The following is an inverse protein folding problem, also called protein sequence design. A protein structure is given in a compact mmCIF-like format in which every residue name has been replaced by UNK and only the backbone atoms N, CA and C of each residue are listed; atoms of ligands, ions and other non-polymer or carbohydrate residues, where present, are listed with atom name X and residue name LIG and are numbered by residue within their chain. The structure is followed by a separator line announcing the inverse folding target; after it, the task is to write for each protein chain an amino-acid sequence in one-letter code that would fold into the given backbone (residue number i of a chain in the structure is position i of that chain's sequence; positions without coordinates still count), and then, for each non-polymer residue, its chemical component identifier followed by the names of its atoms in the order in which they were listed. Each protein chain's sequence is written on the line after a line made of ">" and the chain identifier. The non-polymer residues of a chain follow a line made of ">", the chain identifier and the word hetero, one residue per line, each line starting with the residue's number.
data_IF_327084878018
#
_entry.id   IF_327084878018
#
_cell.length_a   1.000
_cell.length_b   1.000
_cell.length_c   1.000
_cell.angle_alpha   90.00
_cell.angle_beta   90.00
_cell.angle_gamma   90.00
#
_symmetry.space_group_name_H-M   'P 1'
#
loop_
_entity.id
_entity.type
_entity.pdbx_description
1 polymer ?
#
# COMPACT_ATOMS: atom_id res chain seq x y z
N UNK A 1 12.06 25.32 24.09
CA UNK A 1 11.78 24.17 22.85
C UNK A 1 10.16 24.36 22.47
N UNK A 2 9.68 24.96 21.52
CA UNK A 2 8.53 25.14 21.34
C UNK A 2 8.34 24.04 20.25
N UNK A 3 6.76 23.62 20.73
CA UNK A 3 6.02 22.38 20.08
C UNK A 3 6.31 22.85 18.71
N UNK A 4 6.94 21.65 18.15
CA UNK A 4 6.55 21.85 16.44
C UNK A 4 5.62 21.10 15.55
N UNK A 5 4.83 21.58 15.00
CA UNK A 5 3.70 21.52 14.88
C UNK A 5 3.94 20.48 13.62
N UNK A 6 3.21 19.00 13.52
CA UNK A 6 3.07 18.11 12.63
C UNK A 6 1.87 17.71 11.74
N UNK A 7 2.21 17.22 10.90
CA UNK A 7 0.75 17.15 9.75
C UNK A 7 1.27 15.46 10.02
N UNK A 8 0.08 14.85 10.47
CA UNK A 8 -0.24 13.34 10.77
C UNK A 8 -1.42 12.86 9.97
N UNK A 9 -1.44 11.79 9.19
CA UNK A 9 -2.61 11.32 8.22
C UNK A 9 -2.79 9.72 8.60
N UNK A 10 -3.93 9.38 9.41
CA UNK A 10 -4.27 7.89 9.55
C UNK A 10 -4.07 6.80 7.55
N UNK A 11 -3.52 6.41 7.48
CA UNK A 11 -3.55 5.36 6.12
C UNK A 11 -4.12 4.37 6.62
N UNK A 12 -4.99 3.75 6.43
CA UNK A 12 -5.43 2.56 5.70
C UNK A 12 -4.31 1.59 5.16
N UNK A 13 -4.10 0.41 5.20
CA UNK A 13 -3.27 -0.40 3.92
C UNK A 13 -3.91 -2.06 4.49
N UNK A 14 -4.13 -2.12 3.12
CA UNK A 14 -4.12 -4.01 3.09
C UNK A 14 -3.06 -5.00 3.10
N UNK A 15 -2.72 -5.27 4.23
CA UNK A 15 -1.37 -6.53 4.70
C UNK A 15 -2.38 -7.75 4.04
N UNK A 16 -1.53 -7.99 3.11
CA UNK A 16 -1.51 -9.60 2.45
C UNK A 16 -0.27 -10.59 2.69
N UNK A 17 -0.77 -11.67 4.07
CA UNK A 17 0.59 -12.60 4.19
C UNK A 17 0.38 -13.75 3.32
N UNK A 18 1.52 -14.17 2.17
CA UNK A 18 1.09 -15.34 1.74
C UNK A 18 2.42 -16.13 1.68
N UNK A 19 2.12 -17.28 0.77
CA UNK A 19 3.52 -18.39 0.56
C UNK A 19 4.03 -18.23 -1.02
N UNK A 20 5.19 -17.79 -1.22
CA UNK A 20 5.58 -17.71 -2.31
C UNK A 20 7.01 -18.54 -2.65
N UNK A 21 6.84 -19.32 -4.01
CA UNK A 21 7.69 -20.30 -4.66
C UNK A 21 8.35 -19.50 -4.88
N UNK A 22 10.14 -19.46 -4.45
CA UNK A 22 11.07 -18.86 -5.64
C UNK A 22 11.46 -19.51 -6.17
N UNK A 23 11.44 -19.07 -7.43
CA UNK A 23 12.20 -20.34 -8.74
C UNK A 23 13.91 -20.24 -8.60
N UNK A 24 14.52 -19.41 -8.21
CA UNK A 24 16.15 -19.46 -8.52
C UNK A 24 16.42 -20.32 -6.92
N UNK A 25 15.80 -20.53 -5.73
CA UNK A 25 16.37 -21.21 -4.86
C UNK A 25 15.54 -22.33 -4.82
N UNK A 26 14.63 -22.54 -5.28
CA UNK A 26 13.54 -23.72 -5.42
C UNK A 26 13.07 -24.00 -3.69
N UNK A 27 12.94 -23.03 -3.11
CA UNK A 27 12.18 -22.60 -1.81
C UNK A 27 10.78 -21.78 -1.71
N UNK A 28 9.92 -22.52 -0.55
CA UNK A 28 8.68 -21.80 -0.51
C UNK A 28 8.81 -20.89 0.58
N UNK A 29 8.69 -19.70 0.34
CA UNK A 29 8.77 -18.76 1.67
C UNK A 29 7.72 -17.98 1.85
N UNK A 30 7.62 -17.40 3.40
CA UNK A 30 6.13 -16.95 3.91
C UNK A 30 6.86 -15.18 3.60
N UNK A 31 5.72 -14.18 3.15
CA UNK A 31 5.99 -13.25 2.97
C UNK A 31 4.69 -12.27 3.13
N UNK A 32 5.33 -11.17 2.87
CA UNK A 32 3.69 -10.15 3.03
C UNK A 32 3.83 -8.60 2.58
N UNK A 33 3.01 -8.10 1.77
CA UNK A 33 2.99 -7.26 1.08
C UNK A 33 1.98 -6.46 1.53
N UNK A 34 1.91 -4.98 1.58
CA UNK A 34 1.13 -4.06 1.84
C UNK A 34 0.56 -3.17 0.38
N UNK A 35 -0.69 -3.45 0.30
CA UNK A 35 -1.48 -2.62 -1.10
C UNK A 35 -2.44 -1.66 -0.15
N UNK A 36 -2.37 -0.48 -1.13
CA UNK A 36 -3.36 0.66 -0.69
C UNK A 36 -4.56 -0.40 -0.36
N UNK A 37 -6.03 0.79 0.33
CA UNK A 37 -7.15 0.13 0.70
C UNK A 37 -7.71 -0.28 -0.89
N UNK A 38 -7.91 0.77 -1.50
CA UNK A 38 -8.65 0.58 -2.78
C UNK A 38 -8.45 -1.06 -3.18
N UNK A 39 -7.27 -1.50 -3.47
CA UNK A 39 -6.78 -2.93 -4.17
C UNK A 39 -7.87 -3.87 -3.20
N UNK A 40 -9.15 -4.51 -3.84
CA UNK A 40 -9.60 -5.85 -3.72
C UNK A 40 -8.28 -6.99 -3.76
N UNK A 41 -8.01 -7.67 -2.78
CA UNK A 41 -7.72 -9.25 -3.16
C UNK A 41 -8.67 -9.99 -2.29
N UNK A 42 -8.97 -11.17 -2.85
CA UNK A 42 -9.61 -12.08 -2.41
C UNK A 42 -8.81 -13.55 -1.85
N UNK A 43 -9.06 -14.43 -1.84
CA UNK A 43 -8.48 -15.60 -1.30
C UNK A 43 -8.92 -16.13 -2.61
N UNK A 44 -8.64 -16.10 -3.79
CA UNK A 44 -9.22 -16.73 -5.10
C UNK A 44 -7.84 -16.89 -6.25
N UNK A 45 -8.29 -17.28 -7.13
CA UNK A 45 -7.36 -17.11 -8.27
C UNK A 45 -6.77 -15.61 -8.87
N UNK A 46 -7.42 -14.75 -8.73
CA UNK A 46 -7.30 -13.25 -9.10
C UNK A 46 -6.75 -12.52 -8.16
N UNK A 47 -6.48 -12.54 -6.89
CA UNK A 47 -6.16 -12.30 -5.94
C UNK A 47 -4.54 -12.98 -5.80
N UNK A 48 -4.04 -14.15 -6.49
CA UNK A 48 -3.07 -15.16 -6.08
C UNK A 48 -2.45 -13.86 -7.70
N UNK A 49 -3.14 -13.92 -8.96
CA UNK A 49 -2.53 -13.39 -10.04
C UNK A 49 -1.90 -11.70 -9.88
N UNK A 50 -3.18 -11.21 -8.78
CA UNK A 50 -2.52 -9.45 -8.49
C UNK A 50 -1.15 -9.95 -7.79
N UNK A 51 -1.02 -10.58 -6.39
CA UNK A 51 0.39 -10.63 -5.99
C UNK A 51 1.49 -11.11 -6.75
N UNK A 52 1.16 -11.75 -8.02
CA UNK A 52 2.11 -12.51 -8.96
C UNK A 52 2.32 -11.08 -9.98
N UNK A 53 1.63 -10.42 -10.00
CA UNK A 53 1.87 -8.95 -10.83
C UNK A 53 3.06 -7.87 -10.28
N UNK A 54 2.35 -8.29 -8.50
CA UNK A 54 2.86 -7.25 -7.73
C UNK A 54 4.67 -7.40 -7.62
N UNK A 55 4.42 -8.79 -7.50
CA UNK A 55 6.31 -9.60 -7.29
C UNK A 55 6.77 -9.61 -8.50
N UNK A 56 6.35 -9.21 -9.51
CA UNK A 56 7.19 -9.09 -10.80
C UNK A 56 7.05 -7.57 -11.41
N UNK A 57 6.60 -6.52 -10.42
CA UNK A 57 6.83 -5.18 -10.84
C UNK A 57 8.10 -4.84 -9.54
N UNK A 58 8.02 -5.89 -8.76
CA UNK A 58 9.00 -5.44 -7.95
C UNK A 58 10.81 -5.93 -8.20
N UNK A 59 10.48 -7.28 -9.83
CA UNK A 59 11.55 -7.98 -10.00
C UNK A 59 12.06 -8.69 -9.75
N UNK A 60 11.23 -9.69 -8.42
CA UNK A 60 11.20 -10.82 -8.11
C UNK A 60 10.71 -12.32 -8.97
N UNK A 61 11.98 -12.83 -9.43
CA UNK A 61 11.63 -14.48 -9.68
C UNK A 61 10.83 -15.58 -8.86
N UNK A 62 9.54 -15.01 -8.41
CA UNK A 62 8.67 -16.13 -7.34
C UNK A 62 7.31 -15.72 -8.03
N UNK A 63 6.76 -16.96 -7.53
CA UNK A 63 5.04 -17.10 -7.85
C UNK A 63 4.40 -17.13 -6.15
N UNK A 64 3.19 -16.66 -6.03
CA UNK A 64 2.44 -17.03 -5.38
C UNK A 64 1.39 -18.26 -5.17
N UNK A 65 1.97 -18.69 -3.95
CA UNK A 65 1.51 -20.38 -4.22
C UNK A 65 -0.16 -20.14 -3.11
N UNK A 66 0.26 -19.40 -2.02
CA UNK A 66 -1.34 -19.65 -1.37
C UNK A 66 -1.22 -17.95 -0.04
N UNK A 67 -2.38 -17.88 0.01
CA UNK A 67 -3.07 -16.63 0.60
C UNK A 67 -3.05 -17.19 2.07
N UNK A 68 -2.75 -16.88 2.65
CA UNK A 68 -2.81 -17.02 3.98
C UNK A 68 -3.45 -16.18 5.23
N UNK A 69 -3.48 -14.66 4.93
CA UNK A 69 -4.14 -14.30 5.95
C UNK A 69 -4.34 -12.57 4.89
N UNK A 70 -5.41 -12.17 5.18
CA UNK A 70 -5.64 -10.34 3.99
C UNK A 70 -6.18 -9.61 6.01
N UNK A 71 -5.55 -9.00 5.97
CA UNK A 71 -5.54 -8.43 7.39
C UNK A 71 -5.47 -6.62 6.77
N UNK A 72 -6.69 -5.69 6.97
CA UNK A 72 -6.48 -4.36 6.79
C UNK A 72 -5.89 -3.57 8.16
N UNK A 73 -4.65 -2.97 8.12
CA UNK A 73 -4.13 -1.95 9.53
C UNK A 73 -4.32 -1.05 8.96
N UNK A 74 -4.77 -0.02 10.26
CA UNK A 74 -4.57 1.62 10.16
C UNK A 74 -3.35 1.47 10.77
N UNK A 75 -2.24 2.65 10.17
CA UNK A 75 -1.19 2.91 10.67
C UNK A 75 -1.11 4.63 10.69
N UNK A 76 -0.66 5.47 11.63
CA UNK A 76 -0.62 6.73 12.32
C UNK A 76 0.55 7.45 11.30
N UNK A 77 0.92 7.92 9.83
CA UNK A 77 1.83 8.21 10.16
C UNK A 77 2.08 10.45 10.10
N UNK A 78 2.95 10.63 10.41
CA UNK A 78 3.14 11.77 10.73
C UNK A 78 4.76 12.64 10.25
N UNK A 79 4.89 13.69 9.97
CA UNK A 79 6.23 14.25 9.85
C UNK A 79 6.03 16.01 10.03
N UNK A 80 7.14 16.81 9.74
CA UNK A 80 6.81 18.17 10.36
C UNK A 80 6.29 18.89 8.92
N UNK A 81 5.52 20.21 9.48
CA UNK A 81 5.40 21.14 8.47
C UNK A 81 6.08 21.17 7.37
N UNK A 82 7.33 21.61 7.84
CA UNK A 82 8.56 22.05 6.89
C UNK A 82 9.05 20.93 5.73
N UNK A 83 8.80 19.61 6.29
CA UNK A 83 9.31 18.76 5.70
C UNK A 83 7.52 18.34 4.70
N UNK A 84 7.05 18.04 5.20
CA UNK A 84 5.86 18.19 4.90
C UNK A 84 5.60 19.56 3.30
N UNK A 85 5.74 20.59 3.81
CA UNK A 85 5.71 21.59 2.34
C UNK A 85 6.88 21.36 1.69
N UNK A 86 7.94 21.00 1.74
CA UNK A 86 9.18 20.54 0.93
C UNK A 86 8.63 19.13 0.20
N UNK A 87 8.08 18.48 0.49
CA UNK A 87 8.07 17.14 -0.30
C UNK A 87 6.59 17.08 -0.96
N UNK A 88 5.33 17.98 -0.35
CA UNK A 88 4.21 17.76 -1.55
C UNK A 88 3.76 19.00 -2.44
N UNK A 89 3.04 18.47 -3.22
CA UNK A 89 2.71 18.46 -4.20
C UNK A 89 1.41 19.77 -4.16
N UNK A 90 1.15 21.40 -4.55
CA UNK A 90 0.35 21.86 -4.28
C UNK A 90 -0.94 21.57 -5.16
N UNK A 91 -1.99 21.20 -4.66
CA UNK A 91 -3.10 20.86 -5.56
C UNK A 91 -3.95 22.34 -5.72
N UNK A 92 -5.02 22.19 -6.97
CA UNK A 92 -5.42 23.15 -7.05
C UNK A 92 -6.44 23.65 -5.93
N UNK A 93 -7.08 24.62 -5.59
CA UNK A 93 -8.70 24.55 -5.02
C UNK A 93 -9.70 23.93 -5.55
N UNK A 94 -9.89 22.84 -5.06
CA UNK A 94 -11.21 22.08 -5.55
C UNK A 94 -12.40 23.33 -5.28
N UNK A 95 -12.70 23.15 -7.04
CA UNK A 95 -14.07 24.27 -7.44
C UNK A 95 -15.00 23.96 -6.54
N UNK A 96 -15.76 24.54 -6.08
CA UNK A 96 -16.83 25.38 -5.23
C UNK A 96 -17.47 25.37 -6.54
N UNK A 97 -18.38 24.19 -6.76
CA UNK A 97 -19.32 24.15 -8.01
C UNK A 97 -19.91 26.02 -7.43
N UNK A 98 -19.44 27.00 -8.53
CA UNK A 98 -20.27 28.20 -9.14
C UNK A 98 -22.00 27.32 -9.06
N UNK A 99 -22.94 27.53 -8.23
CA UNK A 99 -24.04 26.83 -8.95
C UNK A 99 -24.66 28.29 -9.76
N UNK A 100 -24.63 27.91 -11.31
CA UNK A 100 -24.95 28.97 -12.16
C UNK A 100 -26.94 28.14 -12.75
N UNK A 101 -27.46 28.61 -12.35
CA UNK A 101 -29.16 28.20 -12.77
C UNK A 101 -29.30 28.22 -14.03
#
# INVERSE_FOLDING_TARGET
>A
MARQRMVTRTIVTREVAFKKFNMETAKVESDMIAFGVNVTINNDTKGIATINERLASMGQKATCVMIDSITDKETLYGMTEDEFIQNARVLPPRTTETEEE
#
